data_IF_413701470625
#
_entry.id   IF_413701470625
#
_cell.length_a   1.000
_cell.length_b   1.000
_cell.length_c   1.000
_cell.angle_alpha   90.00
_cell.angle_beta   90.00
_cell.angle_gamma   90.00
#
_symmetry.space_group_name_H-M   'P 1'
#
loop_
_entity.id
_entity.type
_entity.pdbx_description
1 polymer ?
#
# COMPACT_ATOMS: atom_id res chain seq x y z
N UNK A 1 4.13 22.28 -11.41
CA UNK A 1 2.91 21.89 -11.20
C UNK A 1 2.39 21.45 -10.52
N UNK A 2 1.50 21.86 -9.93
CA UNK A 2 0.74 21.23 -8.13
C UNK A 2 0.22 19.62 -8.77
N UNK A 3 0.61 18.63 -8.05
CA UNK A 3 -0.31 17.45 -8.70
C UNK A 3 -1.63 17.10 -7.21
N UNK A 4 -2.31 16.77 -7.73
CA UNK A 4 -3.70 16.98 -7.29
C UNK A 4 -4.66 15.89 -8.18
N UNK A 5 -5.55 15.03 -6.97
CA UNK A 5 -6.14 14.21 -7.45
C UNK A 5 -6.93 14.42 -8.66
N UNK A 6 -7.57 15.35 -9.42
CA UNK A 6 -7.79 15.56 -10.11
C UNK A 6 -7.22 15.79 -11.69
N UNK A 7 -5.50 15.53 -11.31
CA UNK A 7 -5.23 15.16 -12.66
C UNK A 7 -4.86 14.04 -12.66
N UNK A 8 -5.26 12.79 -12.11
CA UNK A 8 -5.58 11.79 -12.44
C UNK A 8 -7.07 11.15 -13.40
N UNK A 9 -6.34 10.61 -14.60
CA UNK A 9 -7.09 10.54 -15.50
C UNK A 9 -7.78 8.69 -15.34
N UNK A 10 -7.13 8.21 -14.73
CA UNK A 10 -8.00 6.82 -14.26
C UNK A 10 -8.52 7.07 -13.12
N UNK A 11 -10.23 6.69 -13.53
CA UNK A 11 -11.22 6.74 -12.47
C UNK A 11 -11.04 5.93 -11.52
N UNK A 12 -10.16 4.52 -11.76
CA UNK A 12 -10.00 3.42 -10.76
C UNK A 12 -8.60 3.68 -9.91
N UNK A 13 -8.03 4.19 -10.80
CA UNK A 13 -6.33 4.82 -9.47
C UNK A 13 -6.90 5.94 -9.03
N UNK A 14 -7.98 6.77 -9.44
CA UNK A 14 -8.45 7.96 -9.04
C UNK A 14 -9.18 7.61 -7.38
N UNK A 15 -9.85 6.89 -7.89
CA UNK A 15 -10.92 6.27 -6.25
C UNK A 15 -10.50 5.42 -5.74
N UNK A 16 -8.96 5.08 -5.72
CA UNK A 16 -8.22 3.81 -4.91
C UNK A 16 -7.66 5.29 -3.92
N UNK A 17 -6.77 6.59 -4.91
CA UNK A 17 -6.27 7.23 -3.91
C UNK A 17 -6.75 8.45 -3.28
N UNK A 18 -7.96 8.20 -3.46
CA UNK A 18 -9.27 9.06 -3.00
C UNK A 18 -9.31 8.29 -1.59
N UNK A 19 -9.43 7.11 -1.36
CA UNK A 19 -9.96 6.48 -0.33
C UNK A 19 -8.96 5.96 0.69
N UNK A 20 -7.53 5.85 0.11
CA UNK A 20 -6.46 5.81 0.79
C UNK A 20 -6.04 7.34 1.70
N UNK A 21 -6.00 8.36 0.77
CA UNK A 21 -6.09 9.78 1.30
C UNK A 21 -7.23 9.51 2.24
N UNK A 22 -7.90 9.75 2.38
CA UNK A 22 -8.75 9.72 3.39
C UNK A 22 -8.60 8.88 4.82
N UNK A 23 -7.73 7.87 4.54
CA UNK A 23 -7.43 6.67 5.60
C UNK A 23 -6.53 7.06 6.58
N UNK A 24 -5.41 7.67 5.40
CA UNK A 24 -4.55 8.51 6.26
C UNK A 24 -4.61 9.63 6.83
N UNK A 25 -5.29 10.54 6.25
CA UNK A 25 -5.76 11.66 6.76
C UNK A 25 -6.72 11.72 8.53
N UNK A 26 -6.99 10.17 8.56
CA UNK A 26 -7.83 10.00 9.48
C UNK A 26 -6.99 9.75 10.75
N UNK A 27 -5.42 9.07 10.67
CA UNK A 27 -4.52 8.57 10.92
C UNK A 27 -3.27 9.45 11.10
N UNK A 28 -2.71 10.06 10.22
CA UNK A 28 -1.53 10.66 10.29
C UNK A 28 -1.95 12.02 10.41
N UNK A 29 -1.38 12.64 11.45
CA UNK A 29 -1.27 13.82 11.78
C UNK A 29 -0.38 14.46 10.36
N UNK A 30 -1.11 15.81 9.99
CA UNK A 30 -0.50 17.26 8.79
C UNK A 30 1.21 17.08 9.95
N UNK A 31 2.09 17.35 8.84
CA UNK A 31 3.61 17.46 8.93
C UNK A 31 4.36 16.22 9.54
N UNK A 32 3.84 15.24 9.68
CA UNK A 32 4.38 14.05 10.24
C UNK A 32 5.51 14.06 9.43
N UNK A 33 6.07 13.51 9.63
CA UNK A 33 7.76 12.48 8.86
C UNK A 33 6.91 11.33 8.54
N UNK A 34 7.44 10.67 7.36
CA UNK A 34 6.67 9.33 6.35
C UNK A 34 8.05 8.82 5.87
N UNK A 35 7.84 7.73 5.97
CA UNK A 35 9.05 6.95 5.42
C UNK A 35 7.97 5.83 4.30
N UNK A 36 7.89 6.25 3.36
CA UNK A 36 7.15 5.61 2.41
C UNK A 36 7.54 4.35 1.63
N UNK A 37 7.33 3.31 1.43
CA UNK A 37 7.99 2.57 0.70
C UNK A 37 7.46 2.83 -0.86
N UNK A 38 8.55 2.55 -1.19
CA UNK A 38 8.59 2.39 -2.99
C UNK A 38 9.00 3.40 -3.42
N UNK A 39 9.03 3.57 -4.54
CA UNK A 39 9.71 4.58 -5.51
C UNK A 39 9.32 6.27 -5.41
N UNK A 40 8.99 7.01 -5.72
CA UNK A 40 8.53 8.11 -5.92
C UNK A 40 7.13 8.02 -6.50
N UNK A 41 5.95 8.23 -6.32
CA UNK A 41 4.86 8.32 -7.34
C UNK A 41 4.37 9.65 -7.08
N UNK A 42 2.67 9.33 -7.79
CA UNK A 42 1.51 10.15 -8.05
C UNK A 42 1.10 10.13 -6.37
N UNK A 43 0.84 9.38 -5.51
CA UNK A 43 0.06 9.34 -4.61
C UNK A 43 1.45 9.74 -3.28
N UNK A 44 2.75 9.93 -3.27
CA UNK A 44 3.63 10.30 -2.20
C UNK A 44 3.53 11.72 -2.68
N UNK A 45 3.39 12.30 -3.97
CA UNK A 45 3.34 13.41 -4.45
C UNK A 45 2.21 14.08 -3.85
N UNK A 46 0.64 13.65 -3.45
CA UNK A 46 0.07 14.18 -3.45
C UNK A 46 0.21 14.17 -1.73
N UNK A 47 0.49 13.45 -1.16
CA UNK A 47 0.83 13.53 0.29
C UNK A 47 1.67 14.48 0.34
N UNK A 48 2.91 14.84 -0.19
CA UNK A 48 3.32 16.10 -0.12
C UNK A 48 2.67 18.18 0.35
N UNK A 49 1.82 17.33 -0.93
CA UNK A 49 0.95 18.66 -1.43
C UNK A 49 -0.28 18.96 0.13
N UNK A 50 -0.31 17.89 0.66
CA UNK A 50 -1.05 17.67 1.52
C UNK A 50 -0.96 18.36 3.34
N UNK A 51 0.79 18.35 3.32
CA UNK A 51 1.27 18.63 3.46
C UNK A 51 2.26 17.83 4.81
N UNK A 52 2.27 16.67 4.62
CA UNK A 52 3.08 15.65 5.09
C UNK A 52 4.74 15.60 4.52
N UNK A 53 5.57 15.20 6.01
CA UNK A 53 7.28 15.58 5.14
C UNK A 53 7.34 13.66 4.97
N UNK A 54 6.89 13.78 3.39
CA UNK A 54 6.99 12.13 2.65
C UNK A 54 9.09 12.21 2.21
N UNK A 55 9.42 10.66 2.70
CA UNK A 55 10.39 10.66 1.92
C UNK A 55 10.49 8.92 1.54
N UNK A 56 10.58 8.98 0.14
CA UNK A 56 10.33 7.59 -0.12
C UNK A 56 11.51 6.70 -0.30
N UNK A 57 11.47 5.67 -0.35
CA UNK A 57 12.75 4.48 -0.76
C UNK A 57 13.37 4.89 -2.66
N UNK A 58 14.57 4.93 -2.83
CA UNK A 58 14.67 4.97 -3.98
C UNK A 58 14.82 3.59 -5.01
N UNK A 59 13.55 2.85 -5.32
CA UNK A 59 13.91 1.36 -5.52
C UNK A 59 14.60 1.11 -5.70
N UNK A 60 15.44 0.89 -4.46
CA UNK A 60 15.80 -0.47 -3.90
C UNK A 60 15.51 -2.11 -3.93
N UNK A 61 15.78 -3.16 -4.12
CA UNK A 61 14.97 -4.33 -3.81
C UNK A 61 14.95 -4.46 -2.24
N UNK A 62 13.58 -4.13 -1.51
CA UNK A 62 13.73 -4.19 0.02
C UNK A 62 13.27 -5.70 0.70
N UNK A 63 13.19 -7.06 -0.66
CA UNK A 63 13.82 -8.22 0.00
C UNK A 63 15.19 -8.41 0.78
N UNK A 64 16.07 -7.74 0.47
CA UNK A 64 17.83 -7.66 0.56
C UNK A 64 18.06 -6.60 1.38
N UNK A 65 17.73 -5.35 0.67
CA UNK A 65 18.26 -4.04 1.29
C UNK A 65 17.08 -3.47 2.28
N UNK A 66 16.74 -3.99 2.81
CA UNK A 66 15.22 -3.86 3.71
C UNK A 66 16.21 -2.68 5.34
N UNK A 67 17.20 -3.67 5.46
CA UNK A 67 18.36 -3.00 6.26
C UNK A 67 18.59 -1.52 6.23
N UNK A 68 18.71 -1.13 5.09
CA UNK A 68 18.77 0.45 4.88
C UNK A 68 17.71 1.30 5.67
N UNK A 69 16.41 0.58 5.59
CA UNK A 69 15.41 1.63 5.97
C UNK A 69 15.43 1.35 7.93
N UNK A 70 15.38 -0.19 8.00
CA UNK A 70 15.44 -0.40 9.41
C UNK A 70 15.48 0.55 10.46
N UNK A 71 16.81 1.21 10.49
CA UNK A 71 17.33 2.13 11.37
C UNK A 71 16.31 3.68 11.51
N UNK A 72 15.55 3.67 10.48
CA UNK A 72 14.78 5.16 9.88
C UNK A 72 13.85 5.37 10.80
N UNK A 73 14.12 6.65 11.10
CA UNK A 73 13.28 7.62 12.50
C UNK A 73 11.96 8.48 12.49
N UNK A 74 11.36 8.16 11.15
CA UNK A 74 10.18 8.83 10.65
C UNK A 74 9.31 8.34 11.61
N UNK A 75 8.00 9.23 11.77
CA UNK A 75 7.11 9.02 12.86
C UNK A 75 6.14 7.47 12.14
N UNK A 76 6.19 7.80 10.62
CA UNK A 76 4.99 6.26 10.37
C UNK A 76 5.86 5.86 8.90
N UNK A 77 5.73 4.56 9.31
CA UNK A 77 5.86 3.70 7.69
C UNK A 77 4.92 3.79 6.83
N UNK A 78 4.85 4.20 5.59
CA UNK A 78 3.78 3.78 4.80
C UNK A 78 4.06 2.71 3.77
N UNK A 79 3.40 2.02 2.97
CA UNK A 79 3.40 0.79 1.61
C UNK A 79 1.93 0.89 1.49
N UNK A 80 1.97 1.23 -0.04
CA UNK A 80 0.59 1.68 -0.79
C UNK A 80 0.68 0.42 -1.67
N UNK A 81 0.70 -1.02 -1.57
CA UNK A 81 0.46 -2.02 -3.50
C UNK A 81 1.79 -2.07 -3.39
N UNK A 82 3.17 -2.64 -2.17
CA UNK A 82 4.12 -2.99 -2.29
C UNK A 82 4.24 -3.92 -1.74
N UNK A 83 3.73 -4.75 -0.79
CA UNK A 83 4.15 -6.14 0.15
C UNK A 83 4.03 -7.04 -0.86
N UNK A 84 2.86 -6.86 -2.07
CA UNK A 84 2.72 -8.03 -2.66
C UNK A 84 3.72 -8.61 -3.94
N UNK A 85 4.49 -6.94 -4.19
CA UNK A 85 5.70 -7.38 -4.92
C UNK A 85 7.16 -7.80 -4.38
N UNK A 86 6.86 -8.25 -2.86
CA UNK A 86 8.09 -8.67 -1.96
C UNK A 86 7.79 -9.80 -2.19
N UNK A 87 9.59 -10.70 -1.95
CA UNK A 87 9.15 -11.91 -1.82
C UNK A 87 9.08 -12.20 -0.51
N UNK A 88 9.85 -11.88 0.55
CA UNK A 88 10.34 -11.75 2.12
C UNK A 88 9.34 -10.14 3.12
N UNK A 89 8.38 -10.02 2.77
CA UNK A 89 8.01 -8.40 3.24
C UNK A 89 7.92 -8.47 4.92
N UNK A 90 7.97 -9.61 5.35
CA UNK A 90 8.28 -10.23 6.87
C UNK A 90 9.70 -9.40 7.06
N UNK A 91 10.55 -9.18 6.79
CA UNK A 91 11.83 -8.72 6.95
C UNK A 91 11.97 -6.73 7.10
N UNK A 92 11.35 -6.34 6.22
CA UNK A 92 11.15 -4.86 6.47
C UNK A 92 10.11 -4.98 7.63
N UNK A 93 9.19 -5.10 7.94
CA UNK A 93 7.87 -5.37 9.03
C UNK A 93 8.56 -5.35 10.01
N UNK A 94 9.46 -7.00 10.66
CA UNK A 94 9.67 -7.20 11.41
C UNK A 94 10.76 -6.03 12.32
N UNK A 95 11.77 -5.55 11.62
CA UNK A 95 13.13 -5.02 11.79
C UNK A 95 12.89 -3.67 11.54
N UNK A 96 11.95 -3.17 11.46
CA UNK A 96 11.88 -1.63 11.05
C UNK A 96 11.65 -1.54 12.88
N UNK A 97 12.43 0.21 13.13
CA UNK A 97 12.35 0.64 14.49
C UNK A 97 10.83 1.51 14.47
N UNK A 98 10.62 2.24 13.24
CA UNK A 98 9.09 2.77 13.25
C UNK A 98 8.00 1.54 13.82
N UNK A 99 7.20 2.81 14.66
CA UNK A 99 6.15 2.07 15.17
C UNK A 99 4.86 2.02 14.93
N UNK A 100 4.70 2.74 13.83
CA UNK A 100 3.13 3.21 13.18
C UNK A 100 3.27 3.22 12.00
N UNK A 101 2.44 1.99 11.59
CA UNK A 101 2.21 1.55 9.96
C UNK A 101 0.86 2.04 9.67
N UNK A 102 0.71 2.39 8.02
CA UNK A 102 -0.06 2.61 7.28
C UNK A 102 0.16 1.51 6.19
N UNK A 103 -0.24 0.50 5.63
CA UNK A 103 -0.39 -0.35 4.62
C UNK A 103 -1.25 -0.78 3.81
N UNK A 104 -1.67 -0.83 2.29
CA UNK A 104 -2.17 -1.59 1.65
C UNK A 104 -2.10 -2.31 0.98
N UNK A 105 -2.89 -3.39 0.63
CA UNK A 105 -2.48 -4.32 -0.31
C UNK A 105 -3.57 -4.91 -1.04
N UNK A 106 -3.40 -5.78 -2.45
CA UNK A 106 -5.13 -5.73 -3.02
C UNK A 106 -5.23 -7.26 -2.70
N UNK A 107 -6.30 -7.49 -2.33
CA UNK A 107 -6.98 -8.94 -2.09
C UNK A 107 -7.00 -9.89 -3.22
N UNK A 108 -6.75 -11.03 -2.95
CA UNK A 108 -6.86 -12.54 -4.20
C UNK A 108 -8.70 -11.86 -4.55
N UNK A 109 -8.55 -12.31 -6.11
CA UNK A 109 -10.06 -12.01 -6.31
C UNK A 109 -10.04 -13.54 -6.69
N UNK A 110 -10.88 -14.64 -6.44
CA UNK A 110 -11.31 -16.11 -6.36
C UNK A 110 -11.49 -16.24 -8.12
N UNK A 111 -11.85 -15.33 -8.68
CA UNK A 111 -12.27 -15.54 -10.29
C UNK A 111 -11.30 -15.45 -10.92
N UNK A 112 -9.71 -15.14 -11.00
CA UNK A 112 -8.60 -14.20 -11.43
C UNK A 112 -7.65 -14.98 -11.03
N UNK A 113 -6.45 -15.06 -11.77
CA UNK A 113 -4.90 -15.56 -12.04
C UNK A 113 -4.55 -14.64 -11.04
N UNK A 114 -3.31 -14.66 -10.16
CA UNK A 114 -2.70 -14.03 -10.26
C UNK A 114 -2.23 -12.72 -11.23
N UNK A 115 -1.68 -11.30 -10.71
CA UNK A 115 -1.45 -10.65 -11.41
C UNK A 115 -0.23 -10.50 -11.68
N UNK A 116 0.36 -11.24 -13.02
CA UNK A 116 1.61 -11.01 -13.50
C UNK A 116 2.36 -10.46 -14.56
N UNK A 117 3.15 -9.42 -14.66
CA UNK A 117 3.92 -9.09 -15.76
C UNK A 117 5.04 -9.69 -16.14
N UNK A 118 5.31 -10.28 -17.80
CA UNK A 118 5.98 -11.11 -18.31
C UNK A 118 7.28 -10.11 -18.64
N UNK A 119 7.15 -8.53 -18.64
CA UNK A 119 7.91 -7.73 -19.52
C UNK A 119 9.01 -7.08 -18.04
N UNK A 120 8.14 -6.70 -16.61
CA UNK A 120 8.55 -6.52 -15.66
C UNK A 120 8.85 -7.20 -14.43
N UNK A 121 9.59 -7.54 -14.01
CA UNK A 121 10.05 -8.05 -12.65
C UNK A 121 9.97 -7.76 -11.36
N UNK A 122 9.77 -6.42 -11.41
CA UNK A 122 9.29 -5.47 -10.38
C UNK A 122 7.99 -5.38 -10.29
N UNK A 123 7.43 -5.74 -10.94
CA UNK A 123 6.00 -5.54 -11.40
C UNK A 123 5.12 -6.96 -11.50
N UNK A 124 5.37 -8.10 -10.79
CA UNK A 124 4.66 -9.57 -10.53
C UNK A 124 3.80 -9.52 -8.97
N UNK A 125 3.26 -10.17 -8.92
CA UNK A 125 2.43 -10.13 -7.34
C UNK A 125 2.98 -11.70 -7.02
N UNK A 126 3.93 -11.54 -6.32
CA UNK A 126 4.83 -12.91 -5.13
C UNK A 126 3.61 -13.17 -4.38
N UNK A 127 2.48 -11.93 -3.83
CA UNK A 127 1.77 -12.68 -2.91
C UNK A 127 0.18 -12.49 -3.47
N UNK A 128 -0.85 -13.54 -3.33
CA UNK A 128 -2.16 -12.65 -3.42
C UNK A 128 -2.69 -12.96 -2.15
N UNK A 129 -2.70 -11.58 -1.28
CA UNK A 129 -2.90 -11.67 0.01
C UNK A 129 -4.34 -11.94 0.01
N UNK A 130 -4.69 -12.95 0.77
CA UNK A 130 -5.92 -12.64 1.43
C UNK A 130 -5.74 -11.75 2.90
N UNK A 131 -7.00 -11.46 3.08
CA UNK A 131 -6.92 -10.68 4.69
C UNK A 131 -6.34 -10.93 5.69
N UNK A 132 -7.33 -12.68 5.69
CA UNK A 132 -6.23 -13.27 6.91
C UNK A 132 -4.71 -13.54 6.97
N UNK A 133 -4.35 -14.05 5.50
CA UNK A 133 -2.54 -14.01 5.26
C UNK A 133 -1.94 -12.88 5.94
N UNK A 134 -2.66 -11.61 5.37
CA UNK A 134 -2.14 -10.70 5.62
C UNK A 134 -1.82 -9.83 7.01
N UNK A 135 -3.34 -10.42 7.86
CA UNK A 135 -3.11 -9.57 9.09
C UNK A 135 -2.56 -10.49 10.11
N UNK A 136 -1.92 -11.78 9.33
CA UNK A 136 -1.20 -12.89 10.26
C UNK A 136 0.39 -12.76 10.38
N UNK A 137 0.52 -12.00 9.16
CA UNK A 137 2.14 -11.34 8.22
C UNK A 137 2.27 -10.12 9.28
N UNK A 138 1.17 -9.34 9.72
CA UNK A 138 1.69 -8.07 10.77
C UNK A 138 1.68 -8.57 12.10
N UNK A 139 0.57 -9.68 12.35
CA UNK A 139 0.65 -10.37 13.96
C UNK A 139 2.29 -10.62 14.27
N UNK A 140 2.75 -11.52 12.67
CA UNK A 140 4.32 -12.48 13.30
C UNK A 140 5.23 -11.54 12.93
N UNK A 141 4.95 -10.01 12.58
CA UNK A 141 6.43 -9.21 12.60
C UNK A 141 6.02 -8.23 14.06
N UNK A 142 5.02 -8.58 14.60
CA UNK A 142 4.64 -7.44 16.39
C UNK A 142 3.91 -6.30 15.65
N UNK A 143 3.15 -6.42 14.58
CA UNK A 143 2.42 -5.04 14.60
C UNK A 143 0.83 -5.89 14.68
N UNK A 144 0.00 -4.71 15.79
CA UNK A 144 -1.52 -4.79 16.04
C UNK A 144 -2.37 -3.75 15.49
N UNK A 145 -2.55 -4.66 14.47
CA UNK A 145 -4.01 -3.69 13.88
C UNK A 145 -5.05 -2.46 14.56
N UNK A 146 -5.26 -1.34 14.79
CA UNK A 146 -6.17 -0.64 15.31
C UNK A 146 -7.47 -0.29 14.69
N UNK A 147 -6.97 0.09 13.00
CA UNK A 147 -8.06 0.55 12.52
C UNK A 147 -7.76 -0.34 10.93
N UNK A 148 -8.86 -0.79 10.10
CA UNK A 148 -9.13 -0.99 9.03
C UNK A 148 -10.25 -0.68 7.92
N UNK A 149 -9.69 -0.73 6.69
CA UNK A 149 -10.97 -0.68 6.15
C UNK A 149 -10.70 -1.02 4.30
N UNK A 150 -11.89 -2.00 3.66
CA UNK A 150 -11.96 -2.90 2.65
C UNK A 150 -12.61 -1.74 1.49
N UNK A 151 -12.38 -2.03 0.30
CA UNK A 151 -13.13 -1.34 -0.94
C UNK A 151 -12.80 -2.06 -2.12
N UNK A 152 -13.97 -1.92 -3.07
CA UNK A 152 -14.59 -2.67 -3.96
C UNK A 152 -13.00 -2.24 -5.40
N UNK A 153 -12.50 -2.66 -6.29
CA UNK A 153 -11.84 -2.24 -7.34
C UNK A 153 -13.34 -1.30 -8.36
N UNK A 154 -12.79 -0.19 -8.50
CA UNK A 154 -13.83 0.40 -9.79
C UNK A 154 -13.79 -0.13 -10.99
N UNK A 155 -14.60 -0.06 -11.75
CA UNK A 155 -14.49 -0.84 -13.57
C UNK A 155 -15.42 -0.63 -14.09
N UNK A 156 -15.74 0.27 -14.94
CA UNK A 156 -16.30 1.07 -15.80
C UNK A 156 -16.64 -0.36 -17.15
N UNK A 157 -15.77 -1.56 -17.46
CA UNK A 157 -16.18 -2.19 -18.22
C UNK A 157 -17.20 -3.13 -18.03
N UNK A 158 -17.64 -3.45 -19.55
CA UNK A 158 -18.76 -4.20 -19.26
C UNK A 158 -18.23 -5.73 -19.13
N UNK A 159 -18.95 -6.19 -18.71
CA UNK A 159 -18.57 -8.27 -18.48
C UNK A 159 -18.45 -9.14 -17.37
N UNK A 160 -17.66 -10.46 -17.48
CA UNK A 160 -18.76 -11.04 -16.29
C UNK A 160 -17.88 -10.85 -14.82
N UNK A 161 -16.33 -10.70 -15.47
CA UNK A 161 -15.54 -9.97 -14.68
C UNK A 161 -15.68 -8.60 -14.00
N UNK A 162 -15.84 -7.61 -14.92
CA UNK A 162 -16.29 -6.44 -14.06
C UNK A 162 -17.61 -6.12 -13.25
N UNK A 163 -18.18 -7.33 -13.81
CA UNK A 163 -19.28 -7.49 -12.68
C UNK A 163 -19.53 -8.03 -11.47
N UNK A 164 -18.52 -8.86 -11.41
CA UNK A 164 -17.87 -9.80 -10.27
C UNK A 164 -17.03 -8.97 -9.17
N UNK A 165 -16.18 -7.89 -9.72
CA UNK A 165 -15.19 -7.04 -9.04
C UNK A 165 -16.35 -5.65 -7.99
N UNK A 166 -17.50 -5.27 -8.90
CA UNK A 166 -18.54 -5.07 -8.01
C UNK A 166 -18.83 -5.48 -6.46
N UNK A 167 -18.83 -6.63 -6.28
CA UNK A 167 -19.39 -7.28 -5.34
C UNK A 167 -17.86 -7.92 -4.51
N UNK A 168 -16.52 -7.57 -5.00
CA UNK A 168 -15.12 -8.46 -4.24
C UNK A 168 -14.63 -7.36 -3.98
N UNK A 169 -14.53 -7.39 -2.72
CA UNK A 169 -13.18 -6.93 -2.23
C UNK A 169 -11.89 -6.82 -2.62
N UNK A 170 -11.23 -6.04 -3.17
CA UNK A 170 -9.95 -5.74 -3.87
C UNK A 170 -8.78 -5.18 -3.22
N UNK A 171 -9.29 -4.18 -2.55
CA UNK A 171 -8.20 -3.33 -1.69
C UNK A 171 -8.49 -3.21 -0.12
N UNK A 172 -7.24 -3.81 0.61
CA UNK A 172 -7.95 -3.58 1.94
C UNK A 172 -6.55 -2.79 2.84
N UNK A 173 -6.93 -2.25 3.44
CA UNK A 173 -5.70 -0.67 3.88
C UNK A 173 -6.05 -0.98 5.71
N UNK A 174 -5.06 -0.92 6.19
CA UNK A 174 -5.00 -1.34 8.00
C UNK A 174 -3.90 -0.33 8.52
N UNK A 175 -4.11 0.34 9.35
CA UNK A 175 -3.58 1.42 10.23
C UNK A 175 -3.06 0.30 11.53
N UNK A 176 -1.52 0.15 12.00
CA UNK A 176 -1.22 -0.53 12.83
C UNK A 176 -0.13 0.26 13.70
N UNK A 177 0.04 0.07 15.25
CA UNK A 177 0.61 0.57 16.17
C UNK A 177 2.06 -1.11 16.79
N UNK A 178 3.03 -0.59 17.24
CA UNK A 178 3.74 -2.08 18.15
C UNK A 178 4.43 -1.18 19.19
#
# INVERSE_FOLDING_TARGET
MKITLDSIQDISLKKRYIKTLEFVKKHIPIKSKILDLGAVNTLSKILIEEGYKVRNTNGEDLDSDYHLYSKDNSDYLTSFEIFEHMLAPYNILKNTKIKKLIASVPLRLWFTNAYWNEKDDWDKHYHEFEQKQFNFLLKQTGWNIIDSKKWVSYDNKIGIRPFLRRFTYRYYIVYCER
#
